data_IF_296412623473
#
_entry.id   IF_296412623473
#
_cell.length_a   1.000
_cell.length_b   1.000
_cell.length_c   1.000
_cell.angle_alpha   90.00
_cell.angle_beta   90.00
_cell.angle_gamma   90.00
#
_symmetry.space_group_name_H-M   'P 1'
#
loop_
_entity.id
_entity.type
_entity.pdbx_description
1 polymer ?
#
# COMPACT_ATOMS: atom_id res chain seq x y z
N UNK A 1 1.60 -14.93 -8.55
CA UNK A 1 3.28 -14.91 -8.14
C UNK A 1 4.44 -13.95 -9.67
N UNK A 2 4.38 -12.73 -9.18
CA UNK A 2 4.79 -11.90 -9.98
C UNK A 2 6.21 -12.26 -9.93
N UNK A 3 7.10 -12.53 -10.75
CA UNK A 3 8.63 -13.04 -10.85
C UNK A 3 9.53 -11.52 -10.87
N UNK A 4 10.29 -11.66 -9.55
CA UNK A 4 11.22 -11.06 -9.31
C UNK A 4 12.19 -10.33 -10.47
N UNK A 5 12.15 -8.89 -10.63
CA UNK A 5 12.99 -8.16 -11.78
C UNK A 5 14.44 -8.67 -11.89
N UNK A 6 15.09 -8.94 -12.36
CA UNK A 6 16.22 -8.82 -12.43
C UNK A 6 17.15 -7.19 -11.99
N UNK A 7 17.72 -7.40 -11.04
CA UNK A 7 18.18 -6.19 -10.23
C UNK A 7 19.74 -6.42 -10.18
N UNK A 8 20.24 -5.61 -11.03
CA UNK A 8 22.29 -5.69 -11.25
C UNK A 8 22.96 -4.71 -10.53
N UNK A 9 22.10 -3.29 -9.53
CA UNK A 9 22.68 -2.32 -8.76
C UNK A 9 21.57 -2.23 -7.64
N UNK A 10 22.30 -1.32 -6.63
CA UNK A 10 21.28 -1.06 -5.71
C UNK A 10 20.39 0.01 -5.87
N UNK A 11 20.18 0.69 -6.87
CA UNK A 11 19.70 1.93 -7.48
C UNK A 11 18.40 1.56 -7.85
N UNK A 12 18.64 0.40 -8.92
CA UNK A 12 17.62 -0.36 -9.51
C UNK A 12 16.38 -0.89 -8.44
N UNK A 13 16.89 -1.79 -7.42
CA UNK A 13 16.25 -2.44 -5.92
C UNK A 13 15.67 -0.86 -5.43
N UNK A 14 16.32 0.53 -5.22
CA UNK A 14 15.22 1.40 -4.81
C UNK A 14 14.64 1.86 -5.39
N UNK A 15 14.26 1.93 -7.31
CA UNK A 15 13.53 1.97 -7.90
C UNK A 15 12.00 1.27 -7.66
N UNK A 16 12.45 -0.11 -7.71
CA UNK A 16 11.45 -1.34 -7.37
C UNK A 16 11.08 -0.82 -6.45
N UNK A 17 11.62 -0.79 -5.19
CA UNK A 17 11.11 -0.75 -3.36
C UNK A 17 10.31 0.61 -3.76
N UNK A 18 10.34 1.99 -4.43
CA UNK A 18 9.31 2.85 -4.47
C UNK A 18 7.84 2.49 -5.11
N UNK A 19 7.83 1.49 -6.52
CA UNK A 19 7.18 0.79 -6.62
C UNK A 19 6.53 -0.38 -6.49
N UNK A 20 6.91 -1.26 -5.39
CA UNK A 20 5.94 -1.79 -4.40
C UNK A 20 4.71 -1.26 -3.82
N UNK A 21 3.79 -1.99 -4.04
CA UNK A 21 2.71 -1.46 -3.39
C UNK A 21 2.52 -2.74 -2.21
N UNK A 22 2.49 -3.44 -1.95
CA UNK A 22 2.30 -4.53 -0.40
C UNK A 22 3.97 -4.69 -0.26
N UNK A 23 3.75 -5.03 1.15
CA UNK A 23 4.73 -5.32 2.38
C UNK A 23 5.27 -7.04 1.62
N UNK A 24 4.42 -7.88 0.89
CA UNK A 24 5.04 -8.94 0.37
C UNK A 24 5.97 -8.88 -0.66
N UNK A 25 5.89 -7.89 -1.74
CA UNK A 25 6.80 -7.30 -2.80
C UNK A 25 7.80 -6.75 -2.41
N UNK A 26 7.63 -6.07 -1.03
CA UNK A 26 9.12 -5.85 -0.62
C UNK A 26 9.85 -6.55 0.35
N UNK A 27 9.45 -7.64 0.76
CA UNK A 27 9.77 -8.40 1.63
C UNK A 27 10.56 -9.55 0.23
N UNK A 28 10.08 -9.83 -0.79
CA UNK A 28 10.85 -10.73 -2.01
C UNK A 28 11.81 -9.86 -2.68
N UNK A 29 11.98 -8.58 -3.13
CA UNK A 29 12.58 -8.04 -3.23
C UNK A 29 14.02 -7.71 -2.40
N UNK A 30 13.98 -7.67 -1.23
CA UNK A 30 14.87 -7.76 -0.12
C UNK A 30 15.59 -8.69 0.39
N UNK A 31 14.46 -9.58 0.04
CA UNK A 31 15.22 -11.12 0.34
C UNK A 31 15.95 -11.74 -0.89
N UNK A 32 15.63 -11.39 -2.66
CA UNK A 32 15.87 -11.66 -3.37
C UNK A 32 17.72 -10.64 -3.99
N UNK A 33 17.60 -10.04 -3.05
CA UNK A 33 18.93 -8.73 -3.09
C UNK A 33 19.55 -8.69 -1.94
N UNK A 34 19.66 -8.80 -0.86
CA UNK A 34 20.51 -8.87 0.32
C UNK A 34 21.17 -7.98 0.52
N UNK A 35 22.14 -7.71 -0.23
CA UNK A 35 23.67 -7.39 -0.90
C UNK A 35 23.42 -5.57 -1.09
N UNK A 36 22.30 -5.75 -1.61
CA UNK A 36 21.27 -4.25 -1.98
C UNK A 36 20.99 -3.32 -0.72
N UNK A 37 19.98 -4.10 -0.21
CA UNK A 37 19.26 -3.28 1.01
C UNK A 37 19.27 -2.39 1.19
N UNK A 38 20.91 -2.54 2.00
CA UNK A 38 21.08 -1.15 2.66
C UNK A 38 21.07 0.08 2.09
N UNK A 39 22.08 -0.28 0.90
CA UNK A 39 22.36 0.77 0.18
C UNK A 39 21.02 1.32 -0.41
N UNK A 40 20.29 0.26 -1.21
CA UNK A 40 19.01 1.02 -1.47
C UNK A 40 18.03 1.64 -0.94
N UNK A 41 17.91 1.48 0.53
CA UNK A 41 17.11 2.11 1.39
C UNK A 41 17.81 3.54 2.00
N UNK A 42 19.07 3.78 1.58
CA UNK A 42 19.55 4.72 1.94
C UNK A 42 19.61 6.06 0.73
N UNK A 43 18.75 5.67 0.12
CA UNK A 43 18.99 6.13 -1.50
C UNK A 43 17.57 6.52 -1.96
N UNK A 44 16.09 6.22 -0.89
CA UNK A 44 15.27 6.43 -0.67
C UNK A 44 14.88 7.64 -0.15
N UNK A 45 13.74 8.63 -0.28
CA UNK A 45 13.28 9.71 0.74
C UNK A 45 12.87 9.66 1.84
N UNK A 46 12.78 10.34 2.67
CA UNK A 46 12.15 10.21 4.39
C UNK A 46 10.69 9.58 3.87
N UNK A 47 9.87 10.26 2.92
CA UNK A 47 8.16 10.23 2.39
C UNK A 47 8.34 8.35 1.78
N UNK A 48 9.44 7.93 0.67
CA UNK A 48 9.09 6.65 0.42
C UNK A 48 9.76 5.66 1.46
N UNK A 49 10.61 6.13 2.65
CA UNK A 49 10.80 5.08 3.50
C UNK A 49 9.64 4.95 4.55
N UNK A 50 8.58 6.28 4.61
CA UNK A 50 7.90 6.16 5.53
C UNK A 50 6.66 5.31 5.02
N UNK A 51 6.24 5.47 3.70
CA UNK A 51 5.27 4.46 2.88
C UNK A 51 5.62 3.05 2.84
N UNK A 52 7.01 2.21 2.71
CA UNK A 52 7.56 1.03 3.17
C UNK A 52 7.34 1.09 4.24
N UNK A 53 7.55 1.50 5.26
CA UNK A 53 7.50 0.94 6.81
C UNK A 53 5.91 1.49 7.47
N UNK A 54 5.43 2.32 6.55
CA UNK A 54 3.83 1.47 6.16
C UNK A 54 2.93 0.72 5.56
N UNK A 55 3.60 -0.25 4.84
CA UNK A 55 3.52 -1.50 4.01
C UNK A 55 3.52 -2.55 5.58
N UNK A 56 4.69 -2.31 5.91
CA UNK A 56 5.49 -3.69 7.37
C UNK A 56 3.87 -3.63 8.24
N UNK A 57 3.60 -2.02 8.73
CA UNK A 57 3.16 -2.23 9.96
C UNK A 57 1.42 -2.10 9.31
N UNK A 58 1.09 -2.25 8.19
CA UNK A 58 -0.72 -3.02 8.10
C UNK A 58 -0.19 -4.53 7.42
N UNK A 59 1.04 -5.04 7.37
CA UNK A 59 1.21 -6.31 6.59
C UNK A 59 -0.01 -7.56 7.62
N UNK A 60 -0.19 -7.32 8.30
CA UNK A 60 -0.83 -8.12 9.46
C UNK A 60 -2.55 -8.25 9.74
N UNK A 61 -3.00 -6.60 8.93
CA UNK A 61 -4.18 -5.99 8.91
C UNK A 61 -4.74 -6.70 7.73
N UNK A 62 -5.92 -7.32 8.19
CA UNK A 62 -6.87 -7.94 7.27
C UNK A 62 -7.02 -7.08 6.45
N UNK A 63 -7.87 -6.06 6.76
CA UNK A 63 -8.85 -4.24 6.04
C UNK A 63 -7.40 -4.11 4.76
N UNK A 64 -6.12 -4.13 5.62
CA UNK A 64 -5.35 -3.77 4.53
C UNK A 64 -5.07 -4.52 3.53
N UNK A 65 -5.20 -5.93 3.66
CA UNK A 65 -5.23 -6.91 2.60
C UNK A 65 -6.02 -6.46 1.35
N UNK A 66 -7.61 -6.64 2.26
CA UNK A 66 -8.96 -6.32 1.53
C UNK A 66 -8.61 -4.82 0.53
N UNK A 67 -8.41 -4.06 1.02
CA UNK A 67 -8.19 -2.49 0.39
C UNK A 67 -6.62 -2.15 0.86
N UNK A 68 -5.96 -2.47 -0.58
CA UNK A 68 -4.36 -1.87 -0.42
C UNK A 68 -4.61 -0.41 -0.98
N UNK A 69 -2.98 0.00 0.05
CA UNK A 69 -2.91 1.22 -0.24
C UNK A 69 -3.24 1.99 -1.54
N UNK A 70 -3.38 2.79 -1.77
CA UNK A 70 -4.04 3.18 -3.28
C UNK A 70 -4.43 2.50 -4.29
N UNK A 71 -5.51 1.44 -3.73
CA UNK A 71 -6.35 1.01 -4.52
C UNK A 71 -7.55 2.11 -4.96
N UNK A 72 -8.63 1.42 -6.13
CA UNK A 72 -9.91 2.49 -6.07
C UNK A 72 -10.67 1.74 -5.14
N UNK A 73 -11.76 2.24 -4.35
CA UNK A 73 -12.65 2.09 -3.87
C UNK A 73 -14.16 2.65 -4.38
N UNK A 74 -15.56 2.07 -4.03
CA UNK A 74 -16.37 2.71 -4.34
C UNK A 74 -17.54 2.15 -2.87
N UNK A 75 -18.42 2.81 -2.50
CA UNK A 75 -19.38 2.65 -1.43
C UNK A 75 -20.58 1.49 -2.07
N UNK A 76 -20.62 0.42 -1.35
CA UNK A 76 -21.41 -0.15 -2.00
C UNK A 76 -23.15 -0.14 -2.36
N UNK A 77 -23.26 1.07 -1.93
CA UNK A 77 -24.53 2.06 -2.10
C UNK A 77 -24.53 3.41 -1.91
N UNK A 78 -23.64 3.57 -2.67
CA UNK A 78 -23.45 5.10 -3.60
C UNK A 78 -24.16 5.69 -4.75
N UNK A 79 -25.05 6.26 -4.19
CA UNK A 79 -26.18 6.60 -5.82
C UNK A 79 -25.70 7.55 -6.88
N UNK A 80 -24.46 8.13 -6.24
CA UNK A 80 -23.65 8.85 -7.27
C UNK A 80 -22.65 7.98 -8.12
N UNK A 81 -22.09 6.83 -7.57
CA UNK A 81 -21.07 5.72 -7.67
C UNK A 81 -19.92 6.62 -7.34
N UNK A 82 -19.44 7.40 -6.42
CA UNK A 82 -18.31 8.06 -6.54
C UNK A 82 -17.00 6.93 -6.16
N UNK A 83 -15.68 7.19 -7.01
CA UNK A 83 -14.76 6.54 -6.26
C UNK A 83 -13.47 7.11 -6.02
N UNK A 84 -13.15 6.43 -4.53
CA UNK A 84 -11.70 7.30 -3.75
C UNK A 84 -10.61 5.54 -4.08
N UNK A 85 -9.65 6.57 -3.70
CA UNK A 85 -8.31 5.76 -3.69
C UNK A 85 -7.81 6.03 -2.32
N UNK A 86 -7.63 5.05 -1.59
CA UNK A 86 -7.30 4.53 -0.22
C UNK A 86 -5.66 4.79 -0.10
N UNK A 87 -5.81 5.68 1.26
CA UNK A 87 -4.85 5.97 1.80
C UNK A 87 -4.62 5.92 3.39
N UNK A 88 -5.22 5.33 3.96
CA UNK A 88 -4.93 4.92 5.19
C UNK A 88 -6.41 4.15 5.87
N UNK A 89 -5.75 3.84 7.36
CA UNK A 89 -6.96 2.37 8.13
C UNK A 89 -6.84 3.30 9.65
N UNK A 90 -7.66 3.11 9.84
CA UNK A 90 -7.61 3.07 11.76
C UNK A 90 -8.92 2.21 11.99
N UNK A 91 -8.64 2.11 13.20
CA UNK A 91 -9.75 1.17 14.34
C UNK A 91 -10.39 1.96 15.30
N UNK A 92 -12.09 1.52 15.37
CA UNK A 92 -12.12 2.07 16.85
C UNK A 92 -13.32 1.37 16.79
N UNK A 93 -13.23 0.65 18.69
CA UNK A 93 -14.39 -0.07 18.83
C UNK A 93 -14.99 -1.61 18.24
N UNK A 94 -13.65 -2.31 17.20
CA UNK A 94 -13.27 -2.89 16.80
C UNK A 94 -13.92 -3.07 15.29
N UNK A 95 -14.29 -2.10 14.86
CA UNK A 95 -14.47 -1.69 13.83
C UNK A 95 -13.24 -0.99 12.74
N UNK A 96 -13.11 -2.35 11.44
CA UNK A 96 -11.70 -1.56 10.94
C UNK A 96 -12.47 -0.13 9.45
N UNK A 97 -11.62 0.71 9.72
CA UNK A 97 -12.25 1.71 8.61
C UNK A 97 -11.23 1.82 7.66
N UNK A 98 -11.80 2.17 6.87
CA UNK A 98 -10.85 2.52 5.20
C UNK A 98 -11.00 4.26 4.68
N UNK A 99 -10.07 4.49 4.81
CA UNK A 99 -9.86 6.08 4.58
C UNK A 99 -8.95 6.44 2.88
N UNK A 100 -9.75 7.14 2.42
CA UNK A 100 -9.75 7.12 1.45
C UNK A 100 -10.05 8.78 0.59
N UNK A 101 -9.57 8.89 -0.30
CA UNK A 101 -9.67 10.45 -1.19
C UNK A 101 -10.58 10.25 -2.60
N UNK A 102 -11.71 10.98 -2.14
CA UNK A 102 -12.57 11.24 -3.41
C UNK A 102 -12.53 12.81 -3.48
N UNK A 103 -12.29 13.01 -5.17
CA UNK A 103 -11.92 14.57 -5.46
C UNK A 103 -11.45 15.37 -5.06
N UNK A 104 -10.40 14.93 -4.15
CA UNK A 104 -9.68 15.64 -3.08
C UNK A 104 -9.76 15.86 -2.09
N UNK A 105 -10.91 15.23 -1.48
CA UNK A 105 -11.29 14.98 -0.11
C UNK A 105 -11.00 13.71 0.34
N UNK A 106 -10.87 14.12 1.45
CA UNK A 106 -10.54 12.84 2.92
C UNK A 106 -12.03 12.33 3.13
N UNK A 107 -12.11 11.13 3.01
CA UNK A 107 -13.76 10.52 3.36
C UNK A 107 -13.04 9.38 4.07
N UNK A 108 -13.61 8.74 4.97
CA UNK A 108 -13.67 7.14 5.84
C UNK A 108 -15.13 5.95 5.68
N UNK A 109 -14.93 5.32 5.60
CA UNK A 109 -16.31 3.85 6.00
C UNK A 109 -15.86 2.72 6.70
N UNK A 110 -16.32 2.09 6.96
CA UNK A 110 -16.62 1.15 7.36
C UNK A 110 -15.94 -0.29 6.19
N UNK A 111 -14.92 -0.41 6.26
CA UNK A 111 -14.43 -1.89 4.69
C UNK A 111 -15.85 -2.68 4.47
N UNK A 112 -16.48 -2.87 5.44
CA UNK A 112 -17.51 -3.88 5.58
C UNK A 112 -18.76 -3.05 4.26
N UNK A 113 -18.91 -1.70 4.34
CA UNK A 113 -19.44 -0.54 3.18
C UNK A 113 -18.76 -0.29 1.90
N UNK A 114 -17.62 -0.96 1.68
CA UNK A 114 -16.50 -0.59 0.48
C UNK A 114 -16.90 -2.13 -0.08
N UNK A 115 -16.43 -1.76 -1.96
CA UNK A 115 -16.29 -2.66 -2.19
C UNK A 115 -14.31 -2.19 -3.52
N UNK A 116 -13.35 -2.93 -3.56
CA UNK A 116 -12.86 -2.34 -4.51
C UNK A 116 -12.83 -2.79 -5.51
N UNK A 117 -12.92 -1.83 -6.75
CA UNK A 117 -12.82 -1.55 -7.92
C UNK A 117 -11.18 -2.13 -8.67
N UNK A 118 -11.01 -2.63 -9.50
CA UNK A 118 -10.09 -2.98 -10.52
C UNK A 118 -9.90 -2.50 -11.51
#
# INVERSE_FOLDING_TARGET
MTPVPVIESPEQLSECLTQAQTWAEIELLTQAYPDFKAIAWKQLSADQQGRILKLRDLKDKAIAQEFPLGCLVQRRADPEQKQGKVVDYWDAYGVDYVVFTVDGFTDWCPGSMLERLD
#
